data_IF_132342116584
#
_entry.id   IF_132342116584
#
_cell.length_a   1.000
_cell.length_b   1.000
_cell.length_c   1.000
_cell.angle_alpha   90.00
_cell.angle_beta   90.00
_cell.angle_gamma   90.00
#
_symmetry.space_group_name_H-M   'P 1'
#
loop_
_entity.id
_entity.type
_entity.pdbx_description
1 polymer ?
#
# COMPACT_ATOMS: atom_id res chain seq x y z
N UNK A 1 41.48 13.94 17.71
CA UNK A 1 40.97 13.46 18.24
C UNK A 1 39.18 13.96 18.25
N UNK A 2 39.76 15.91 18.32
CA UNK A 2 37.92 15.92 18.19
C UNK A 2 37.77 16.19 16.70
N UNK A 3 38.31 16.40 15.22
CA UNK A 3 38.46 16.27 14.25
C UNK A 3 37.38 14.81 14.14
N UNK A 4 38.08 13.60 14.72
CA UNK A 4 37.67 12.20 13.86
C UNK A 4 36.21 12.58 14.68
N UNK A 5 35.58 12.90 16.23
CA UNK A 5 34.73 12.64 16.39
C UNK A 5 33.65 13.52 15.76
N UNK A 6 33.91 14.70 15.53
CA UNK A 6 33.18 15.61 14.95
C UNK A 6 32.07 15.12 13.28
N UNK A 7 33.58 14.39 12.27
CA UNK A 7 33.39 13.51 11.31
C UNK A 7 32.74 12.70 11.54
N UNK A 8 32.81 11.86 13.02
CA UNK A 8 31.94 11.03 13.11
C UNK A 8 30.39 11.41 13.62
N UNK A 9 30.41 12.17 13.87
CA UNK A 9 28.35 13.28 14.14
C UNK A 9 28.11 13.74 13.10
N UNK A 10 28.95 13.86 12.23
CA UNK A 10 27.94 14.61 10.85
C UNK A 10 28.19 13.38 10.12
N UNK A 11 28.96 12.07 10.32
CA UNK A 11 28.44 11.01 9.55
C UNK A 11 27.06 10.56 9.91
N UNK A 12 26.68 10.21 11.16
CA UNK A 12 25.91 9.87 11.52
C UNK A 12 24.43 10.97 11.70
N UNK A 13 24.45 12.40 11.87
CA UNK A 13 23.51 13.09 11.05
C UNK A 13 22.99 12.85 9.95
N UNK A 14 24.03 12.72 8.52
CA UNK A 14 23.85 12.61 7.56
C UNK A 14 22.94 11.51 6.94
N UNK A 15 23.30 9.98 8.29
CA UNK A 15 23.15 8.95 7.09
C UNK A 15 21.42 8.43 8.30
N UNK A 16 21.44 9.75 9.25
CA UNK A 16 19.92 9.87 9.97
C UNK A 16 19.33 10.77 9.22
N UNK A 17 20.06 11.54 8.67
CA UNK A 17 18.71 12.50 7.78
C UNK A 17 18.30 11.65 6.57
N UNK A 18 19.17 10.75 5.86
CA UNK A 18 19.04 9.77 4.66
C UNK A 18 17.86 8.88 5.02
N UNK A 19 18.14 8.55 6.07
CA UNK A 19 17.31 6.86 6.52
C UNK A 19 15.82 7.55 7.12
N UNK A 20 15.55 9.29 7.71
CA UNK A 20 14.62 9.58 7.81
C UNK A 20 13.55 9.86 6.17
N UNK A 21 14.11 10.43 5.15
CA UNK A 21 13.85 10.77 4.19
C UNK A 21 13.03 9.33 3.21
N UNK A 22 14.40 8.18 3.38
CA UNK A 22 13.55 7.01 3.20
C UNK A 22 12.26 6.79 3.92
N UNK A 23 12.21 6.60 5.29
CA UNK A 23 11.39 5.90 6.04
C UNK A 23 9.96 6.85 5.92
N UNK A 24 9.95 8.17 5.67
CA UNK A 24 9.23 8.92 4.93
C UNK A 24 8.25 8.56 3.73
N UNK A 25 9.53 8.57 2.61
CA UNK A 25 9.15 7.83 1.79
C UNK A 25 8.80 6.39 1.24
N UNK A 26 8.94 5.58 2.08
CA UNK A 26 8.24 4.21 2.23
C UNK A 26 7.03 4.08 2.80
N UNK A 27 6.45 4.97 4.23
CA UNK A 27 5.60 5.24 4.50
C UNK A 27 4.20 5.45 3.58
N UNK A 28 4.73 6.05 2.71
CA UNK A 28 4.06 6.93 1.58
C UNK A 28 3.69 5.78 0.55
N UNK A 29 4.63 4.69 0.50
CA UNK A 29 4.18 3.92 -0.50
C UNK A 29 4.00 2.74 0.02
N UNK A 30 3.69 2.15 1.84
CA UNK A 30 2.65 1.74 2.15
C UNK A 30 1.61 2.22 1.80
N UNK A 31 1.34 3.42 2.46
CA UNK A 31 0.11 3.86 2.70
C UNK A 31 -0.67 3.89 1.19
N UNK A 32 0.38 4.08 0.27
CA UNK A 32 -0.60 4.05 -0.87
C UNK A 32 -0.69 2.53 -1.61
N UNK A 33 -0.27 1.44 -1.22
CA UNK A 33 -0.53 0.24 -1.21
C UNK A 33 -1.61 -0.24 -0.83
N UNK A 34 -1.86 0.42 0.54
CA UNK A 34 -2.92 0.05 1.44
C UNK A 34 -3.78 0.52 0.76
N UNK A 35 -4.21 1.62 0.16
CA UNK A 35 -5.12 2.18 -0.47
C UNK A 35 -5.63 1.18 -1.07
N UNK A 36 -4.86 1.00 -1.97
CA UNK A 36 -4.76 -0.19 -3.67
C UNK A 36 -5.34 -0.91 -3.04
N UNK A 37 -5.14 -1.67 -1.79
CA UNK A 37 -5.28 -2.60 -1.63
C UNK A 37 -7.21 -3.19 -1.17
N UNK A 38 -7.49 -1.89 -0.44
CA UNK A 38 -8.78 -1.47 -0.07
C UNK A 38 -9.50 -0.70 -1.38
N UNK A 39 -8.75 -0.73 -2.60
CA UNK A 39 -9.68 -0.51 -3.91
C UNK A 39 -9.80 -1.52 -4.33
N UNK A 40 -9.07 -2.64 -4.56
CA UNK A 40 -9.21 -3.87 -5.42
C UNK A 40 -10.10 -4.74 -4.45
N UNK A 41 -9.96 -4.61 -2.87
CA UNK A 41 -10.91 -5.26 -2.10
C UNK A 41 -12.52 -5.06 -2.70
N UNK A 42 -12.70 -3.69 -3.01
CA UNK A 42 -14.32 -3.12 -3.10
C UNK A 42 -14.40 -3.57 -4.24
N UNK A 43 -13.70 -3.28 -5.24
CA UNK A 43 -13.87 -4.02 -6.92
C UNK A 43 -14.15 -5.62 -6.93
N UNK A 44 -13.28 -6.25 -5.86
CA UNK A 44 -13.63 -7.81 -5.97
C UNK A 44 -14.96 -7.93 -5.69
N UNK A 45 -15.25 -7.56 -4.41
CA UNK A 45 -17.01 -7.95 -3.66
C UNK A 45 -17.37 -7.00 -4.43
N UNK A 46 -17.29 -5.90 -5.53
CA UNK A 46 -18.65 -5.30 -6.21
C UNK A 46 -18.93 -6.35 -7.46
N UNK A 47 -17.87 -7.08 -8.08
CA UNK A 47 -18.04 -8.09 -9.08
C UNK A 47 -18.37 -9.07 -8.68
N UNK A 48 -18.08 -9.72 -7.41
CA UNK A 48 -18.58 -10.83 -6.79
C UNK A 48 -20.23 -10.72 -6.86
N UNK A 49 -20.38 -9.70 -6.43
CA UNK A 49 -21.46 -9.68 -6.43
C UNK A 49 -22.47 -9.34 -7.46
N UNK A 50 -22.56 -8.84 -8.26
CA UNK A 50 -22.85 -9.12 -10.11
C UNK A 50 -22.86 -9.91 -10.45
N UNK A 51 -21.70 -10.99 -10.27
CA UNK A 51 -21.44 -12.42 -10.80
C UNK A 51 -22.70 -13.28 -10.17
N UNK A 52 -22.92 -12.90 -8.85
CA UNK A 52 -24.34 -13.76 -7.84
C UNK A 52 -25.04 -13.43 -8.52
N UNK A 53 -25.74 -11.53 -8.96
CA UNK A 53 -27.07 -11.49 -9.24
C UNK A 53 -27.07 -11.72 -10.88
N UNK A 54 -25.78 -12.00 -12.16
CA UNK A 54 -25.67 -12.81 -13.49
C UNK A 54 -26.65 -14.12 -13.24
N UNK A 55 -26.05 -14.79 -12.26
CA UNK A 55 -26.23 -16.21 -12.24
C UNK A 55 -28.06 -16.80 -11.19
N UNK A 56 -28.21 -15.49 -10.42
CA UNK A 56 -29.77 -15.58 -10.10
C UNK A 56 -30.52 -15.18 -11.23
N UNK A 57 -30.26 -14.20 -12.29
CA UNK A 57 -31.09 -14.10 -13.52
C UNK A 57 -31.09 -15.38 -14.47
N UNK A 58 -29.98 -15.60 -14.77
CA UNK A 58 -29.77 -17.06 -15.79
C UNK A 58 -30.99 -18.05 -14.79
N UNK A 59 -30.79 -18.44 -13.73
CA UNK A 59 -31.49 -19.43 -13.17
C UNK A 59 -32.71 -19.26 -13.36
N UNK A 60 -32.88 -17.84 -13.42
CA UNK A 60 -34.79 -17.32 -13.46
C UNK A 60 -35.38 -17.34 -14.66
N UNK A 61 -34.42 -16.85 -15.93
CA UNK A 61 -34.32 -17.09 -17.68
C UNK A 61 -34.18 -18.51 -17.74
N UNK A 62 -33.85 -19.83 -17.42
CA UNK A 62 -34.13 -21.00 -17.65
C UNK A 62 -35.50 -21.70 -17.16
N UNK A 63 -35.99 -22.23 -17.61
CA UNK A 63 -37.36 -22.82 -17.29
C UNK A 63 -36.50 -24.41 -16.77
N UNK A 64 -37.60 -24.34 -15.87
CA UNK A 64 -37.30 -25.92 -15.18
C UNK A 64 -37.74 -27.04 -16.04
#
# INVERSE_FOLDING_TARGET
MAKALLGHVNSDVRTTSVLAVENRRLRRRVDDLEALVLRLQADNDRLAAAAREAELLVDDLQPA
#
